data_IF_781656111113
#
_entry.id   IF_781656111113
#
_cell.length_a   1.000
_cell.length_b   1.000
_cell.length_c   1.000
_cell.angle_alpha   90.00
_cell.angle_beta   90.00
_cell.angle_gamma   90.00
#
_symmetry.space_group_name_H-M   'P 1'
#
loop_
_entity.id
_entity.type
_entity.pdbx_description
1 polymer ?
#
# COMPACT_ATOMS: atom_id res chain seq x y z
N UNK A 1 -16.64 -3.57 19.11
CA UNK A 1 -15.08 -4.29 18.89
C UNK A 1 -15.20 -3.61 17.21
N UNK A 2 -14.66 -2.74 17.03
CA UNK A 2 -14.44 -1.94 16.08
C UNK A 2 -13.30 -2.85 15.10
N UNK A 3 -13.54 -3.40 13.97
CA UNK A 3 -12.53 -4.61 13.39
C UNK A 3 -11.99 -3.27 12.21
N UNK A 4 -10.81 -2.58 12.87
CA UNK A 4 -10.11 -1.76 11.88
C UNK A 4 -9.29 -2.99 11.29
N UNK A 5 -9.20 -2.76 9.85
CA UNK A 5 -8.49 -3.83 8.93
C UNK A 5 -7.13 -2.52 8.49
N UNK A 6 -5.92 -3.57 8.80
CA UNK A 6 -4.85 -3.74 8.66
C UNK A 6 -4.27 -2.14 8.01
N UNK A 7 -4.85 -2.05 6.88
CA UNK A 7 -4.41 -1.11 6.03
C UNK A 7 -5.10 0.42 6.50
N UNK A 8 -6.08 0.48 7.23
CA UNK A 8 -6.36 1.66 7.54
C UNK A 8 -6.01 2.50 8.76
N UNK A 9 -5.88 1.47 9.74
CA UNK A 9 -4.79 1.36 11.11
C UNK A 9 -3.69 2.30 10.15
N UNK A 10 -2.71 1.36 9.99
CA UNK A 10 -1.26 2.65 9.16
C UNK A 10 -2.20 4.12 8.10
N UNK A 11 -2.95 3.70 6.90
CA UNK A 11 -3.66 4.95 7.39
C UNK A 11 -3.51 5.91 8.06
N UNK A 12 -4.37 6.10 8.65
CA UNK A 12 -4.33 7.30 10.23
C UNK A 12 -3.54 7.15 10.96
N UNK A 13 -2.28 6.19 10.95
CA UNK A 13 -1.35 6.70 11.90
C UNK A 13 -0.41 7.65 11.09
N UNK A 14 -0.64 7.71 9.50
CA UNK A 14 0.24 8.94 9.14
C UNK A 14 -0.54 9.87 8.56
N UNK A 15 -2.10 10.01 7.96
CA UNK A 15 -2.76 11.20 8.34
C UNK A 15 -2.87 12.19 9.64
N UNK A 16 -2.22 11.52 10.42
CA UNK A 16 -1.86 12.13 11.94
C UNK A 16 -3.55 12.20 12.67
N UNK A 17 -3.98 11.34 12.09
CA UNK A 17 -5.92 10.81 12.70
C UNK A 17 -5.88 10.12 14.23
N UNK A 18 -5.17 10.63 14.94
CA UNK A 18 -5.18 10.08 16.53
C UNK A 18 -6.43 9.62 16.94
N UNK A 19 -7.47 10.28 16.72
CA UNK A 19 -8.96 10.09 17.22
C UNK A 19 -9.30 9.07 16.81
N UNK A 20 -9.23 8.49 15.42
CA UNK A 20 -9.59 6.97 14.92
C UNK A 20 -8.56 5.95 15.43
N UNK A 21 -7.91 6.31 16.59
CA UNK A 21 -6.33 5.25 16.75
C UNK A 21 -6.91 4.76 18.63
N UNK A 22 -7.93 5.45 19.16
CA UNK A 22 -8.79 5.34 20.32
C UNK A 22 -8.20 3.81 20.78
N UNK A 23 -8.20 3.33 22.07
CA UNK A 23 -7.87 1.70 22.00
C UNK A 23 -7.06 1.00 21.74
N UNK A 24 -6.27 1.35 20.10
CA UNK A 24 -4.97 0.88 20.01
C UNK A 24 -3.71 1.13 20.76
N UNK A 25 -2.95 -0.21 20.75
CA UNK A 25 -1.28 -0.10 21.42
C UNK A 25 -0.66 1.19 20.96
N UNK A 26 -0.90 2.15 20.17
CA UNK A 26 -0.20 2.87 20.17
C UNK A 26 -0.37 3.87 20.74
N UNK A 27 -1.81 4.34 20.92
CA UNK A 27 -2.19 5.33 21.82
C UNK A 27 -2.06 4.79 23.00
N UNK A 28 -2.72 3.48 23.34
CA UNK A 28 -2.25 2.90 24.82
C UNK A 28 -0.56 2.90 25.34
N UNK A 29 0.29 3.35 25.00
CA UNK A 29 1.54 2.74 24.87
C UNK A 29 2.90 4.27 24.39
N UNK A 30 1.87 5.60 23.94
CA UNK A 30 2.71 6.85 23.67
C UNK A 30 3.07 7.04 24.82
N UNK A 31 2.47 6.93 26.07
CA UNK A 31 3.08 7.81 27.44
C UNK A 31 3.98 6.76 28.40
N UNK A 32 3.81 5.42 28.00
CA UNK A 32 4.59 4.23 29.33
C UNK A 32 5.55 4.64 28.80
N UNK A 33 6.33 4.98 29.62
CA UNK A 33 8.06 5.04 30.40
C UNK A 33 8.99 3.23 29.34
N UNK A 34 8.25 2.61 29.67
CA UNK A 34 8.58 1.12 29.63
C UNK A 34 8.46 0.64 28.26
N UNK A 35 7.82 0.82 27.42
CA UNK A 35 8.35 1.48 25.62
C UNK A 35 9.46 2.23 25.17
N UNK A 36 10.60 1.57 25.77
CA UNK A 36 11.56 1.99 25.10
C UNK A 36 11.63 3.60 24.28
N UNK A 37 11.66 4.55 25.02
CA UNK A 37 11.59 5.73 24.09
C UNK A 37 10.37 6.23 22.82
N UNK A 38 9.25 5.17 22.58
CA UNK A 38 8.70 5.63 21.60
C UNK A 38 7.87 6.63 21.89
N UNK A 39 8.03 7.42 21.23
CA UNK A 39 6.85 8.84 20.91
C UNK A 39 6.49 9.21 19.46
N UNK A 40 5.71 8.75 18.81
CA UNK A 40 5.21 9.00 17.50
C UNK A 40 4.90 10.41 17.70
N UNK A 41 5.46 11.54 16.42
CA UNK A 41 4.76 12.67 16.25
C UNK A 41 3.68 13.23 15.20
N UNK A 42 2.89 12.55 15.76
CA UNK A 42 1.66 12.47 14.89
C UNK A 42 1.62 13.42 13.56
N UNK A 43 2.36 13.63 12.74
CA UNK A 43 2.39 14.66 11.55
C UNK A 43 1.79 14.41 10.52
N UNK A 44 0.96 14.87 9.99
CA UNK A 44 0.48 14.70 8.50
C UNK A 44 1.48 14.38 7.58
N UNK A 45 1.39 13.52 7.14
CA UNK A 45 1.70 12.99 5.91
C UNK A 45 0.80 12.87 4.79
N UNK A 46 0.73 12.98 3.53
CA UNK A 46 -0.33 12.76 2.16
C UNK A 46 0.21 11.45 1.89
N UNK A 47 -0.91 10.62 1.71
CA UNK A 47 -1.32 8.80 1.64
C UNK A 47 -1.74 9.30 0.22
N UNK A 48 -0.90 8.42 -0.62
CA UNK A 48 -1.66 7.24 -1.32
C UNK A 48 -2.09 5.98 -1.42
N UNK A 49 -3.23 6.19 -1.75
CA UNK A 49 -4.07 4.21 -1.23
C UNK A 49 -4.22 4.24 -2.93
N UNK A 50 -4.13 2.54 -3.05
CA UNK A 50 -4.47 2.06 -4.17
C UNK A 50 -5.06 0.99 -3.19
N UNK A 51 -6.00 0.48 -3.60
CA UNK A 51 -6.83 -0.71 -3.77
C UNK A 51 -7.01 -1.81 -4.47
N UNK A 52 -6.55 -2.72 -4.91
CA UNK A 52 -6.75 -3.59 -6.29
C UNK A 52 -7.60 -4.07 -6.20
N UNK A 53 -8.46 -4.29 -5.21
CA UNK A 53 -10.15 -4.79 -5.26
C UNK A 53 -10.78 -4.14 -5.75
N UNK A 54 -10.41 -2.77 -5.92
CA UNK A 54 -11.68 -2.00 -6.79
C UNK A 54 -11.11 -1.21 -7.61
N UNK A 55 -10.09 -1.83 -8.39
CA UNK A 55 -9.19 -1.77 -9.42
C UNK A 55 -9.21 -2.69 -10.18
N UNK A 56 -10.28 -2.42 -11.46
CA UNK A 56 -11.08 -2.88 -12.53
C UNK A 56 -9.67 -3.48 -13.45
N UNK A 57 -9.44 -4.77 -13.36
CA UNK A 57 -8.26 -5.74 -14.46
C UNK A 57 -8.77 -6.43 -15.36
N UNK A 58 -10.12 -7.18 -16.41
CA UNK A 58 -10.14 -8.07 -16.95
C UNK A 58 -9.45 -7.95 -18.34
N UNK A 59 -9.00 -6.71 -18.39
CA UNK A 59 -7.67 -6.98 -19.37
C UNK A 59 -6.62 -5.57 -19.31
N UNK A 60 -5.61 -5.78 -20.13
CA UNK A 60 -4.64 -5.28 -19.71
C UNK A 60 -5.06 -3.36 -20.14
N UNK A 61 -5.72 -3.08 -20.84
CA UNK A 61 -6.46 -1.89 -21.01
C UNK A 61 -7.14 -1.06 -19.64
N UNK A 62 -8.33 -2.44 -19.36
CA UNK A 62 -9.49 -1.66 -18.35
C UNK A 62 -8.01 -1.65 -17.05
N UNK A 63 -6.95 -2.09 -16.45
CA UNK A 63 -6.27 -2.39 -15.79
C UNK A 63 -5.73 -0.86 -15.78
N UNK A 64 -4.71 -0.43 -17.51
CA UNK A 64 -4.53 1.29 -17.38
C UNK A 64 -5.31 1.94 -16.60
N UNK A 65 -6.88 1.92 -16.95
CA UNK A 65 -7.40 2.95 -17.31
C UNK A 65 -8.02 3.29 -16.16
N UNK A 66 -8.41 2.20 -15.19
CA UNK A 66 -8.61 1.81 -13.67
C UNK A 66 -7.44 2.72 -12.71
N UNK A 67 -6.77 2.35 -12.93
CA UNK A 67 -5.25 3.02 -12.36
C UNK A 67 -5.59 4.01 -12.42
N UNK A 68 -5.47 4.79 -13.90
CA UNK A 68 -5.73 6.19 -14.40
C UNK A 68 -6.80 7.11 -13.50
N UNK A 69 -7.86 6.40 -13.16
CA UNK A 69 -8.76 7.54 -12.68
C UNK A 69 -9.03 7.39 -11.24
N UNK A 70 -8.21 6.72 -10.64
CA UNK A 70 -7.70 6.32 -8.75
C UNK A 70 -7.04 7.57 -8.84
N UNK A 71 -5.43 7.39 -9.93
CA UNK A 71 -4.54 8.59 -9.85
C UNK A 71 -5.23 9.86 -9.54
N UNK A 72 -6.27 10.22 -10.73
CA UNK A 72 -6.88 11.46 -11.27
C UNK A 72 -7.41 11.23 -10.13
N UNK A 73 -8.50 10.56 -8.96
CA UNK A 73 -9.56 11.29 -7.85
C UNK A 73 -8.59 11.56 -6.59
N UNK A 74 -7.10 10.75 -6.66
CA UNK A 74 -6.16 11.25 -5.38
C UNK A 74 -5.91 12.49 -5.35
N UNK A 75 -5.47 12.66 -6.93
CA UNK A 75 -4.90 14.20 -7.12
C UNK A 75 -6.07 15.38 -6.93
N UNK A 76 -7.09 14.79 -6.90
CA UNK A 76 -8.21 15.91 -7.09
C UNK A 76 -8.65 16.28 -5.54
N UNK A 77 -8.59 15.09 -5.13
CA UNK A 77 -8.96 15.17 -3.57
C UNK A 77 -7.90 16.73 -2.63
N UNK A 78 -6.44 16.28 -3.09
CA UNK A 78 -5.78 17.77 -3.49
C UNK A 78 -5.49 18.63 -4.57
N UNK A 79 -6.42 19.06 -5.00
CA UNK A 79 -6.48 20.06 -6.14
C UNK A 79 -5.16 19.96 -6.51
N UNK A 80 -5.01 18.80 -7.42
CA UNK A 80 -3.92 18.17 -8.06
C UNK A 80 -4.25 17.98 -9.51
N UNK A 81 -3.67 18.99 -10.35
CA UNK A 81 -4.01 18.57 -11.64
C UNK A 81 -2.70 17.49 -12.41
N UNK A 82 -3.25 16.36 -12.96
CA UNK A 82 -1.72 15.44 -13.69
C UNK A 82 -1.94 15.80 -15.32
N UNK A 83 -0.90 16.17 -15.62
CA UNK A 83 -0.84 16.33 -16.93
C UNK A 83 -0.03 15.15 -17.85
N UNK A 84 1.00 14.04 -17.27
CA UNK A 84 1.74 13.28 -18.16
C UNK A 84 0.54 12.27 -18.58
N UNK A 85 0.19 11.50 -19.90
CA UNK A 85 -0.28 10.99 -20.55
C UNK A 85 -0.15 9.64 -20.21
N UNK A 86 0.75 9.48 -19.42
CA UNK A 86 0.76 7.41 -18.93
C UNK A 86 0.41 7.37 -17.70
N UNK A 87 0.32 6.33 -17.41
CA UNK A 87 0.16 5.74 -15.79
C UNK A 87 1.12 6.09 -14.48
N UNK A 88 2.49 5.91 -15.51
CA UNK A 88 3.63 5.45 -14.99
C UNK A 88 3.74 7.27 -14.53
N UNK A 89 4.03 8.09 -15.65
CA UNK A 89 3.79 9.39 -15.55
C UNK A 89 2.70 9.67 -14.35
N UNK A 90 1.84 9.91 -14.29
CA UNK A 90 1.01 10.45 -13.77
C UNK A 90 1.41 9.74 -12.31
N UNK A 91 1.40 8.96 -11.75
CA UNK A 91 1.41 8.39 -10.33
C UNK A 91 3.22 9.14 -9.96
N UNK A 92 3.80 8.99 -10.66
CA UNK A 92 5.27 9.97 -10.35
C UNK A 92 4.97 11.45 -10.02
N UNK A 93 4.43 11.85 -11.25
CA UNK A 93 3.58 13.38 -10.91
C UNK A 93 3.34 13.76 -9.98
N UNK A 94 1.92 12.52 -9.43
CA UNK A 94 0.74 12.73 -8.45
C UNK A 94 2.27 13.05 -7.36
N UNK A 95 3.30 11.86 -6.73
CA UNK A 95 3.84 11.52 -5.75
C UNK A 95 4.62 13.53 -5.48
N UNK A 96 5.70 13.92 -6.71
CA UNK A 96 6.10 14.90 -6.64
C UNK A 96 4.97 16.25 -6.17
N UNK A 97 3.91 16.04 -6.78
CA UNK A 97 3.03 17.05 -6.36
C UNK A 97 2.56 17.66 -5.05
N UNK A 98 2.28 15.87 -4.30
CA UNK A 98 1.50 15.65 -3.16
C UNK A 98 2.77 16.67 -2.22
N UNK A 99 4.28 15.87 -2.14
CA UNK A 99 5.36 16.36 -1.56
C UNK A 99 5.52 17.81 -1.53
N UNK A 100 5.46 18.37 -3.03
CA UNK A 100 5.62 19.77 -2.90
C UNK A 100 4.60 20.94 -2.35
N UNK A 101 3.07 20.37 -2.47
CA UNK A 101 1.84 21.11 -2.24
C UNK A 101 2.19 20.69 -0.63
N UNK A 102 2.30 19.59 0.37
CA UNK A 102 2.06 19.40 1.90
C UNK A 102 3.37 19.54 2.17
N UNK A 103 4.69 20.00 1.50
CA UNK A 103 5.86 19.87 2.11
C UNK A 103 6.29 18.66 3.24
N UNK A 104 6.27 17.39 2.98
CA UNK A 104 5.60 16.46 3.53
C UNK A 104 6.24 14.98 2.49
N UNK A 105 6.68 14.19 3.70
CA UNK A 105 7.05 13.26 2.81
C UNK A 105 5.89 12.46 2.50
N UNK A 106 6.06 11.66 1.31
CA UNK A 106 4.72 10.61 0.83
C UNK A 106 4.65 9.25 1.32
N UNK A 107 3.73 8.86 1.35
CA UNK A 107 3.24 7.30 1.97
C UNK A 107 2.61 6.45 0.99
N UNK A 108 3.30 5.55 0.47
CA UNK A 108 2.38 4.45 -0.84
C UNK A 108 1.66 3.25 0.41
N UNK A 109 0.53 3.38 0.33
CA UNK A 109 -0.42 2.07 0.68
C UNK A 109 -1.20 1.30 -0.52
N UNK A 110 -0.43 -0.08 -1.01
CA UNK A 110 -0.90 -0.69 -2.23
C UNK A 110 -1.65 -2.19 -1.63
N UNK A 111 -2.84 -2.23 -1.50
CA UNK A 111 -3.58 -3.34 -1.17
C UNK A 111 -4.20 -4.64 -2.46
N UNK A 112 -3.87 -5.85 -2.17
CA UNK A 112 -4.08 -6.95 -3.31
C UNK A 112 -3.07 -6.39 -4.55
N UNK A 113 -2.11 -6.24 -4.48
CA UNK A 113 -1.20 -5.82 -5.63
C UNK A 113 -1.40 -6.60 -6.39
N UNK A 114 -1.35 -8.24 -5.89
CA UNK A 114 -1.02 -9.34 -7.03
C UNK A 114 -2.88 -10.32 -7.71
N UNK A 115 -3.35 -9.66 -7.27
CA UNK A 115 -5.49 -9.62 -7.41
C UNK A 115 -5.05 -9.42 -9.41
N UNK A 116 -4.85 -8.21 -9.77
CA UNK A 116 -4.46 -8.46 -11.46
C UNK A 116 -3.95 -9.55 -11.82
N UNK A 117 -3.03 -10.79 -11.33
CA UNK A 117 -2.65 -11.56 -11.86
C UNK A 117 -3.36 -12.70 -11.33
N UNK A 118 -4.05 -13.12 -10.08
CA UNK A 118 -4.17 -14.16 -9.71
C UNK A 118 -5.45 -14.37 -10.25
N UNK A 119 -6.49 -13.09 -10.28
CA UNK A 119 -7.40 -13.63 -10.70
C UNK A 119 -7.99 -14.11 -11.84
N UNK A 120 -6.96 -14.17 -12.74
CA UNK A 120 -6.43 -14.35 -14.35
C UNK A 120 -5.77 -16.24 -14.18
N UNK A 121 -5.13 -16.75 -13.84
CA UNK A 121 -4.74 -17.82 -12.67
C UNK A 121 -5.30 -18.75 -13.16
N UNK A 122 -4.85 -20.04 -13.60
CA UNK A 122 -5.78 -21.26 -14.25
C UNK A 122 -7.02 -21.25 -14.75
N UNK A 123 -7.46 -20.18 -14.99
CA UNK A 123 -8.91 -20.14 -15.72
C UNK A 123 -8.56 -20.32 -17.64
N UNK A 124 -7.62 -19.65 -18.32
CA UNK A 124 -7.13 -20.43 -19.75
C UNK A 124 -5.66 -20.00 -20.38
N UNK A 125 -5.76 -20.27 -21.37
CA UNK A 125 -4.07 -19.95 -21.94
C UNK A 125 -4.31 -18.46 -22.59
N UNK A 126 -5.39 -17.86 -22.55
CA UNK A 126 -5.92 -16.48 -22.79
C UNK A 126 -5.74 -15.72 -21.90
N UNK A 127 -6.48 -16.10 -21.00
CA UNK A 127 -5.98 -15.45 -19.87
C UNK A 127 -4.58 -15.60 -18.78
N UNK A 128 -3.97 -16.82 -18.77
CA UNK A 128 -3.10 -16.44 -18.60
C UNK A 128 -1.97 -15.31 -19.58
N UNK A 129 -2.36 -14.92 -20.78
CA UNK A 129 -1.59 -14.14 -21.51
C UNK A 129 -2.24 -12.75 -21.18
N UNK A 130 -2.98 -12.60 -20.48
CA UNK A 130 -3.83 -11.45 -19.54
C UNK A 130 -2.73 -10.99 -18.05
N UNK A 131 -2.61 -12.09 -17.52
CA UNK A 131 -2.06 -12.15 -16.33
C UNK A 131 -0.41 -11.47 -16.35
N UNK A 132 0.08 -12.11 -17.27
CA UNK A 132 1.65 -11.55 -17.99
C UNK A 132 1.62 -10.24 -18.35
N UNK A 133 0.56 -9.50 -19.16
CA UNK A 133 0.41 -8.51 -19.48
C UNK A 133 0.39 -7.11 -18.47
N UNK A 134 -1.01 -8.09 -17.25
CA UNK A 134 -0.87 -7.60 -16.21
C UNK A 134 0.29 -7.14 -15.26
N UNK A 135 0.85 -8.19 -14.94
CA UNK A 135 2.51 -8.36 -14.08
C UNK A 135 3.72 -7.23 -15.09
N UNK A 136 3.47 -6.88 -16.17
CA UNK A 136 4.36 -6.21 -17.13
C UNK A 136 4.05 -4.58 -16.70
N UNK A 137 2.63 -4.42 -16.66
CA UNK A 137 2.16 -3.06 -16.38
C UNK A 137 2.36 -2.82 -15.26
N UNK A 138 2.10 -3.75 -13.92
CA UNK A 138 2.57 -3.45 -12.75
C UNK A 138 3.64 -3.31 -12.25
N UNK A 139 4.82 -3.81 -13.02
CA UNK A 139 6.07 -3.85 -12.70
C UNK A 139 6.90 -2.65 -13.15
N UNK A 140 6.54 -2.21 -14.44
CA UNK A 140 6.90 -0.61 -14.82
C UNK A 140 6.09 0.37 -14.09
N UNK A 141 4.67 0.09 -13.99
CA UNK A 141 4.26 1.21 -12.85
C UNK A 141 4.65 1.39 -11.38
N UNK A 142 5.21 0.03 -10.75
CA UNK A 142 5.39 0.63 -9.25
C UNK A 142 6.87 0.55 -9.42
N UNK A 143 7.50 0.56 -10.48
CA UNK A 143 8.88 0.73 -10.92
C UNK A 143 8.61 2.55 -10.28
N UNK A 144 8.05 3.26 -10.54
CA UNK A 144 7.95 4.79 -9.96
C UNK A 144 8.82 4.74 -8.74
N UNK A 145 8.30 4.27 -8.18
CA UNK A 145 8.49 4.52 -6.37
C UNK A 145 10.30 4.10 -6.24
N UNK A 146 10.80 3.43 -7.00
CA UNK A 146 12.24 3.38 -7.02
C UNK A 146 13.51 4.23 -7.88
N UNK A 147 12.70 5.44 -8.30
CA UNK A 147 12.79 6.82 -9.12
C UNK A 147 14.17 7.06 -8.20
N UNK A 148 14.86 7.74 -8.10
CA UNK A 148 15.72 8.90 -7.29
C UNK A 148 14.90 9.67 -6.79
N UNK A 149 14.04 10.76 -7.81
CA UNK A 149 13.53 11.57 -7.16
C UNK A 149 12.10 11.44 -6.36
N UNK A 150 11.09 10.10 -6.77
CA UNK A 150 10.46 9.45 -5.91
C UNK A 150 11.02 9.16 -4.20
N UNK A 151 12.25 8.38 -4.67
CA UNK A 151 12.94 7.57 -3.08
C UNK A 151 13.25 8.53 -1.99
N UNK A 152 13.77 10.07 -2.23
CA UNK A 152 14.22 11.26 -1.95
C UNK A 152 12.78 11.74 -0.82
N UNK A 153 11.85 11.36 -1.43
CA UNK A 153 10.45 11.98 -1.17
C UNK A 153 9.57 11.20 -0.19
N UNK A 154 9.95 9.61 -0.37
CA UNK A 154 9.12 8.47 -0.11
C UNK A 154 9.32 8.52 1.88
N UNK A 155 8.10 8.46 2.56
CA UNK A 155 8.64 8.47 3.77
C UNK A 155 8.19 6.63 4.24
N UNK A 156 7.37 6.48 3.78
CA UNK A 156 7.00 4.67 3.68
C UNK A 156 6.66 4.47 2.82
N UNK A 157 6.09 2.98 2.87
CA UNK A 157 6.06 2.21 1.70
C UNK A 157 5.40 0.30 2.31
N UNK A 158 3.92 0.59 1.75
CA UNK A 158 3.18 -0.73 2.57
C UNK A 158 2.32 -1.47 1.35
N UNK A 159 2.85 -2.48 1.38
CA UNK A 159 2.41 -3.36 -0.13
C UNK A 159 1.45 -4.67 0.65
N UNK A 160 0.50 -4.76 0.40
CA UNK A 160 -0.09 -6.46 0.53
C UNK A 160 -0.79 -7.16 -0.65
N UNK A 161 -0.54 -8.53 -0.08
CA UNK A 161 -1.17 -8.95 -1.37
C UNK A 161 -0.98 -10.72 -0.57
N UNK A 162 -1.58 -11.90 -1.34
CA UNK A 162 -1.52 -12.89 -0.90
C UNK A 162 -0.47 -13.85 -1.92
N UNK A 163 0.54 -13.54 -2.69
CA UNK A 163 1.02 -14.55 -3.60
C UNK A 163 2.33 -13.79 -3.58
N UNK A 164 3.58 -14.73 -2.99
CA UNK A 164 4.55 -14.72 -2.91
C UNK A 164 5.06 -14.67 -4.61
N UNK A 165 4.30 -15.47 -5.35
CA UNK A 165 5.07 -15.40 -6.65
C UNK A 165 5.40 -14.24 -7.61
N UNK A 166 4.14 -13.39 -7.17
CA UNK A 166 4.02 -12.44 -7.86
C UNK A 166 4.76 -10.80 -7.26
N UNK A 167 4.93 -11.14 -5.73
CA UNK A 167 6.12 -10.38 -5.04
C UNK A 167 7.50 -10.49 -5.90
N UNK A 168 7.79 -11.51 -6.18
CA UNK A 168 8.94 -12.02 -6.71
C UNK A 168 8.93 -11.84 -8.29
N UNK A 169 8.19 -11.67 -8.86
CA UNK A 169 7.58 -11.12 -10.36
C UNK A 169 7.59 -9.45 -10.73
N UNK A 170 7.21 -9.38 -9.86
CA UNK A 170 6.59 -7.14 -9.89
C UNK A 170 7.94 -6.89 -9.15
N UNK A 171 8.19 -7.64 -7.42
CA UNK A 171 9.46 -6.24 -7.21
C UNK A 171 11.16 -7.04 -7.06
N UNK A 172 10.84 -7.96 -7.96
CA UNK A 172 12.66 -8.31 -8.01
C UNK A 172 13.27 -7.33 -8.81
N UNK A 173 12.90 -6.12 -9.05
CA UNK A 173 13.75 -4.71 -9.29
C UNK A 173 13.65 -4.25 -8.25
N UNK A 174 12.63 -4.14 -7.39
CA UNK A 174 12.49 -3.19 -5.88
C UNK A 174 13.59 -3.76 -4.78
N UNK A 175 14.93 -3.48 -5.23
CA UNK A 175 16.02 -3.98 -4.40
C UNK A 175 16.46 -2.43 -3.12
N UNK A 176 15.89 -2.10 -3.26
CA UNK A 176 15.63 -0.86 -1.91
C UNK A 176 14.21 -0.86 -1.12
N UNK A 177 13.28 -1.65 -1.15
CA UNK A 177 12.23 -2.27 -0.35
C UNK A 177 12.89 -3.18 0.74
N UNK A 178 12.80 -2.57 1.92
CA UNK A 178 13.43 -4.03 3.43
C UNK A 178 11.64 -4.74 3.22
N UNK A 179 11.84 -5.88 2.88
CA UNK A 179 10.76 -6.58 2.79
C UNK A 179 10.15 -7.02 4.46
N UNK A 180 9.29 -6.85 4.88
CA UNK A 180 9.05 -6.97 5.95
C UNK A 180 8.09 -8.12 6.47
N UNK A 181 8.18 -8.93 5.20
CA UNK A 181 6.85 -9.78 4.90
C UNK A 181 7.60 -11.47 5.96
N UNK A 182 9.07 -11.25 5.89
CA UNK A 182 9.95 -12.17 6.34
C UNK A 182 10.20 -12.00 7.78
N UNK A 183 10.26 -10.74 8.64
CA UNK A 183 10.32 -10.48 10.03
C UNK A 183 8.59 -11.05 10.78
N UNK A 184 9.11 -11.73 11.58
CA UNK A 184 8.57 -12.02 12.13
C UNK A 184 7.65 -10.97 13.88
N UNK A 185 8.45 -10.07 14.04
CA UNK A 185 8.20 -8.62 14.33
C UNK A 185 7.14 -8.30 13.67
N UNK A 186 6.60 -8.29 12.56
CA UNK A 186 5.18 -8.04 11.97
C UNK A 186 4.32 -8.98 11.52
N UNK A 187 4.67 -10.22 11.88
CA UNK A 187 3.95 -11.41 12.03
C UNK A 187 2.26 -10.64 12.44
N UNK A 188 2.37 -10.39 13.74
CA UNK A 188 1.51 -10.16 14.95
C UNK A 188 0.25 -8.85 14.27
N UNK A 189 0.93 -7.60 13.37
CA UNK A 189 0.70 -6.50 13.09
C UNK A 189 -0.50 -6.44 12.00
N UNK A 190 -0.66 -8.04 11.60
CA UNK A 190 -1.77 -8.33 10.74
C UNK A 190 -2.44 -9.39 10.41
N UNK A 191 -2.40 -10.34 12.13
CA UNK A 191 -2.95 -11.45 12.10
C UNK A 191 -3.58 -11.17 13.37
N UNK A 192 -3.68 -12.63 13.47
CA UNK A 192 -3.96 -12.88 14.87
C UNK A 192 -3.07 -12.92 16.20
N UNK A 193 -2.95 -12.51 17.33
CA UNK A 193 -1.66 -12.92 18.19
C UNK A 193 -2.23 -14.27 18.38
N UNK A 194 -0.78 -15.41 18.78
CA UNK A 194 -0.89 -16.61 19.27
C UNK A 194 -2.17 -16.98 20.47
N UNK A 195 -2.16 -15.93 21.44
CA UNK A 195 -2.89 -15.42 22.35
C UNK A 195 -4.38 -15.21 22.27
N UNK A 196 -4.64 -14.35 21.06
CA UNK A 196 -6.03 -14.38 20.36
C UNK A 196 -6.54 -15.73 19.65
N UNK A 197 -5.62 -16.47 19.16
CA UNK A 197 -5.69 -18.03 18.59
C UNK A 197 -6.47 -18.50 19.77
N UNK A 198 -6.01 -18.64 20.92
CA UNK A 198 -5.98 -19.70 21.72
C UNK A 198 -7.10 -19.21 22.66
N UNK A 199 -7.72 -18.06 22.61
CA UNK A 199 -8.89 -17.75 23.34
C UNK A 199 -9.62 -17.90 22.24
N UNK A 200 -9.78 -17.74 20.87
CA UNK A 200 -11.45 -17.63 20.27
C UNK A 200 -10.90 -18.96 19.20
N UNK A 201 -9.85 -19.60 19.22
CA UNK A 201 -10.19 -20.72 17.75
C UNK A 201 -9.46 -22.00 18.49
N UNK A 202 -9.08 -22.04 20.49
CA UNK A 202 -9.11 -23.27 20.84
C UNK A 202 -10.43 -23.65 20.97
N UNK A 203 -11.22 -25.41 20.39
CA UNK A 203 -12.57 -25.73 20.87
C UNK A 203 -12.34 -26.29 22.10
N UNK A 204 -13.22 -25.90 23.01
CA UNK A 204 -13.74 -26.57 24.22
C UNK A 204 -13.68 -27.66 24.51
#
# INVERSE_FOLDING_TARGET
MKIMRGMFTVKYIFEGREEMLEGLWIKENEDKANAQNFKWEWKHHPVITLDFNEISHETPDILKQSIEEHLIEIASNYDIELKRSFIKGKFKELAIALNKKTKMPVVFLIDEYDKPLIDHLGKSNEALGIAKNNRDILKDFFGVIKDADVVDITRFVFITGVSKFSQVSIFSELNNLTDLTMLSLYAEMLGYTMGEVEQYLCPT
#
